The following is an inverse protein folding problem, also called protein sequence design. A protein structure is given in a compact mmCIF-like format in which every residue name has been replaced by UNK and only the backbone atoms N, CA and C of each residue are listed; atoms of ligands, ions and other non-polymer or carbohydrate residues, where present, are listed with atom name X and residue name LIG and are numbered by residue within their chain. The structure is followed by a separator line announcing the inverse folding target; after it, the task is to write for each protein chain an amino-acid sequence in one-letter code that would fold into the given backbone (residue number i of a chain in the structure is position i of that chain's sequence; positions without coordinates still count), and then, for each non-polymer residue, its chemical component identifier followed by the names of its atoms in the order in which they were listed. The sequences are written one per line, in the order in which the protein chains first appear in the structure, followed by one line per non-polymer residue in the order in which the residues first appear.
data_IF_215070637561
#
_entry.id   IF_215070637561
#
_cell.length_a   1.000
_cell.length_b   1.000
_cell.length_c   1.000
_cell.angle_alpha   90.00
_cell.angle_beta   90.00
_cell.angle_gamma   90.00
#
_symmetry.space_group_name_H-M   'P 1'
#
loop_
_entity.id
_entity.type
_entity.pdbx_description
1 polymer ?
#
# COMPACT_ATOMS: atom_id res chain seq x y z
N UNK A 1 -4.31 15.73 27.42
CA UNK A 1 -3.00 15.50 26.83
C UNK A 1 -1.87 14.35 26.96
N UNK A 2 -2.33 13.86 28.25
CA UNK A 2 -1.02 13.03 29.07
C UNK A 2 -1.62 11.59 28.43
N UNK A 3 -2.60 11.35 28.27
CA UNK A 3 -2.69 9.78 27.17
C UNK A 3 -1.79 9.42 25.86
N UNK A 4 -2.54 10.78 25.10
CA UNK A 4 -1.81 10.91 23.96
C UNK A 4 -0.45 10.90 23.55
N UNK A 5 -0.19 11.73 24.63
CA UNK A 5 1.40 11.65 24.89
C UNK A 5 2.39 10.47 25.48
N UNK A 6 1.69 9.66 26.32
CA UNK A 6 2.07 8.41 26.38
C UNK A 6 1.75 7.59 25.36
N UNK A 7 0.79 7.63 24.85
CA UNK A 7 0.65 6.05 23.75
C UNK A 7 1.36 6.40 22.54
N UNK A 8 1.49 7.67 21.65
CA UNK A 8 2.34 7.98 20.60
C UNK A 8 3.62 8.61 21.24
N UNK A 9 3.80 8.68 21.94
CA UNK A 9 5.61 9.19 22.77
C UNK A 9 5.40 10.85 21.98
N UNK A 10 4.86 11.59 21.70
CA UNK A 10 4.92 12.67 21.17
C UNK A 10 5.65 14.16 21.66
N UNK A 11 5.86 13.83 23.10
CA UNK A 11 7.07 14.91 23.24
C UNK A 11 8.72 14.32 23.44
N UNK A 12 8.47 12.60 22.76
CA UNK A 12 9.86 12.07 22.38
C UNK A 12 10.12 12.19 21.35
N UNK A 13 9.16 12.34 20.35
CA UNK A 13 9.17 12.84 19.24
C UNK A 13 9.35 14.21 18.34
N UNK A 14 9.71 14.51 19.19
CA UNK A 14 9.42 16.01 19.59
C UNK A 14 8.37 16.82 18.59
N UNK A 15 7.16 16.67 18.54
CA UNK A 15 6.22 16.48 17.75
C UNK A 15 4.57 17.29 18.93
N UNK A 16 4.07 18.01 18.34
CA UNK A 16 2.65 18.65 18.88
C UNK A 16 1.46 17.70 18.10
N UNK A 17 0.47 17.74 18.56
CA UNK A 17 -1.33 17.38 18.17
C UNK A 17 -1.26 18.25 16.98
N UNK A 18 -1.20 19.50 16.99
CA UNK A 18 -1.20 20.47 15.98
C UNK A 18 -0.49 19.90 14.74
N UNK A 19 0.69 20.05 14.75
CA UNK A 19 1.93 19.32 13.82
C UNK A 19 1.39 18.10 12.97
N UNK A 20 1.06 16.94 14.05
CA UNK A 20 0.77 15.62 13.53
C UNK A 20 -0.66 16.08 12.85
N UNK A 21 -2.12 16.59 13.27
CA UNK A 21 -2.93 17.14 12.30
C UNK A 21 -2.66 17.22 11.13
N UNK A 22 -2.48 18.35 10.90
CA UNK A 22 -1.55 19.04 9.55
C UNK A 22 -1.02 17.74 8.96
N UNK A 23 0.39 17.47 9.38
CA UNK A 23 1.28 15.95 8.86
C UNK A 23 0.23 15.15 8.31
N UNK A 24 -1.27 14.73 9.12
CA UNK A 24 -1.84 13.83 8.50
C UNK A 24 -2.94 14.41 7.54
N UNK A 25 -3.14 15.24 7.62
CA UNK A 25 -4.32 16.32 6.52
C UNK A 25 -3.38 16.53 5.09
N UNK A 26 -1.95 16.77 5.17
CA UNK A 26 -1.42 16.73 4.06
C UNK A 26 -1.01 15.56 3.49
N UNK A 27 -0.63 14.47 4.39
CA UNK A 27 -0.19 13.14 3.61
C UNK A 27 -1.63 12.57 3.00
N UNK A 28 -2.80 12.71 4.02
CA UNK A 28 -4.63 12.23 2.91
C UNK A 28 -4.10 12.72 1.92
N UNK A 29 -4.33 14.17 1.64
CA UNK A 29 -3.98 14.85 0.47
C UNK A 29 -3.20 14.45 -0.62
N UNK A 30 -2.10 14.53 -0.42
CA UNK A 30 -1.18 13.68 -1.42
C UNK A 30 -1.54 12.37 -1.89
N UNK A 31 -2.09 11.30 -0.93
CA UNK A 31 -2.31 10.36 -1.41
C UNK A 31 -4.05 10.20 -2.23
N UNK A 32 -4.68 11.30 -1.58
CA UNK A 32 -6.13 11.46 -2.02
C UNK A 32 -6.23 11.36 -3.83
N UNK A 33 -5.61 11.11 -4.59
CA UNK A 33 -5.54 11.31 -5.85
C UNK A 33 -5.92 9.82 -6.33
N UNK A 34 -4.77 8.46 -5.93
CA UNK A 34 -5.63 6.83 -5.88
C UNK A 34 -6.55 7.14 -5.61
N UNK A 35 -7.99 7.89 -5.05
CA UNK A 35 -9.02 7.61 -5.00
C UNK A 35 -9.45 7.74 -6.03
N UNK A 36 -8.99 8.49 -7.02
CA UNK A 36 -9.42 9.18 -8.56
C UNK A 36 -8.86 7.77 -9.31
N UNK A 37 -7.78 8.04 -9.26
CA UNK A 37 -7.10 7.29 -10.37
C UNK A 37 -7.10 5.32 -10.31
N UNK A 38 -7.28 4.55 -9.27
CA UNK A 38 -7.18 3.57 -9.02
C UNK A 38 -8.25 3.26 -9.83
N UNK A 39 -9.49 3.58 -9.41
CA UNK A 39 -10.82 3.16 -10.05
C UNK A 39 -10.26 3.26 -11.90
N UNK A 40 -10.21 4.52 -12.05
CA UNK A 40 -9.84 5.01 -13.51
C UNK A 40 -8.42 3.17 -14.28
N UNK A 41 -7.70 3.25 -13.71
CA UNK A 41 -6.77 2.21 -14.18
C UNK A 41 -7.60 0.66 -14.06
N UNK A 42 -7.95 0.09 -13.04
CA UNK A 42 -8.88 -1.14 -12.96
C UNK A 42 -9.98 -1.21 -13.56
N UNK A 43 -10.73 0.09 -13.72
CA UNK A 43 -11.26 -0.40 -14.79
C UNK A 43 -11.64 -0.85 -16.21
N UNK A 44 -10.19 -1.12 -16.50
CA UNK A 44 -9.64 -1.33 -18.58
C UNK A 44 -9.34 -2.52 -17.99
N UNK A 45 -10.07 -3.66 -17.00
CA UNK A 45 -9.18 -4.41 -16.63
C UNK A 45 -10.70 -5.50 -16.39
N UNK A 46 -11.80 -4.22 -16.58
CA UNK A 46 -13.67 -4.68 -16.70
C UNK A 46 -14.16 -4.57 -14.73
N UNK A 47 -13.59 -3.72 -13.81
CA UNK A 47 -14.04 -3.48 -13.07
C UNK A 47 -14.70 -2.63 -12.95
N UNK A 48 -15.83 -2.85 -12.04
CA UNK A 48 -16.60 -1.81 -11.91
C UNK A 48 -16.06 -0.58 -11.02
N UNK A 49 -16.17 0.43 -11.16
CA UNK A 49 -15.47 1.64 -10.46
C UNK A 49 -15.92 2.43 -9.59
N UNK A 50 -17.26 2.09 -9.24
CA UNK A 50 -17.80 2.40 -7.61
C UNK A 50 -17.68 1.71 -6.92
N UNK A 51 -17.16 0.25 -7.09
CA UNK A 51 -16.77 -0.99 -6.39
C UNK A 51 -15.45 -0.61 -5.73
N UNK A 52 -14.59 -0.65 -6.88
CA UNK A 52 -13.01 -0.25 -6.73
C UNK A 52 -13.17 1.17 -6.09
N UNK A 53 -13.90 2.01 -6.25
CA UNK A 53 -13.10 3.25 -5.22
C UNK A 53 -13.74 3.29 -3.91
N UNK A 54 -14.96 2.47 -3.42
CA UNK A 54 -15.26 2.35 -2.02
C UNK A 54 -14.33 1.12 -1.62
N UNK A 55 -13.62 0.11 -2.23
CA UNK A 55 -12.87 -0.86 -1.88
C UNK A 55 -11.67 -0.39 -1.52
N UNK A 56 -11.33 0.69 -2.16
CA UNK A 56 -9.62 0.94 -2.08
C UNK A 56 -9.77 2.53 -0.77
N UNK A 57 -10.51 2.83 -0.51
CA UNK A 57 -10.84 3.70 0.29
C UNK A 57 -10.96 3.49 1.57
N UNK A 58 -11.80 2.42 1.78
CA UNK A 58 -12.05 1.91 3.08
C UNK A 58 -10.73 0.93 3.61
N UNK A 59 -9.84 0.31 2.18
CA UNK A 59 -8.81 -0.78 2.85
C UNK A 59 -7.85 0.28 3.02
N UNK A 60 -7.28 1.28 1.97
CA UNK A 60 -5.94 2.05 2.66
C UNK A 60 -7.17 2.65 4.25
N UNK A 61 -7.91 3.39 4.22
CA UNK A 61 -8.19 3.73 5.31
C UNK A 61 -8.22 3.50 6.65
N UNK A 62 -8.45 1.89 6.70
CA UNK A 62 -8.67 1.11 7.55
C UNK A 62 -7.07 0.58 7.68
N UNK A 63 -6.19 0.53 6.80
CA UNK A 63 -4.94 -0.04 7.17
C UNK A 63 -3.90 1.16 7.93
N UNK A 64 -4.45 2.22 7.02
CA UNK A 64 -3.89 3.39 7.71
C UNK A 64 -4.09 4.01 8.96
N UNK A 65 -4.92 3.70 9.86
CA UNK A 65 -5.58 3.43 10.70
C UNK A 65 -5.09 3.09 11.94
N UNK A 66 -5.00 1.12 11.37
CA UNK A 66 -3.78 0.25 11.89
C UNK A 66 -2.87 0.33 12.16
N UNK A 67 -1.97 1.03 10.97
CA UNK A 67 -0.61 1.76 11.25
C UNK A 67 -0.26 2.47 12.17
N UNK A 68 -1.33 3.17 13.03
CA UNK A 68 -1.23 4.41 13.97
C UNK A 68 -1.37 4.20 15.10
N UNK A 69 -2.73 3.37 15.30
CA UNK A 69 -3.25 2.59 16.54
C UNK A 69 -2.37 1.21 16.72
N UNK A 70 -1.73 0.43 16.18
CA UNK A 70 -1.12 -0.79 16.66
C UNK A 70 0.40 -0.55 16.82
N UNK A 71 0.40 -0.36 15.65
CA UNK A 71 1.97 -0.21 15.10
C UNK A 71 2.50 1.28 16.06
N UNK A 72 2.25 1.62 15.97
CA UNK A 72 2.49 3.16 16.53
C UNK A 72 3.60 4.00 15.46
N UNK A 73 3.42 3.75 13.95
CA UNK A 73 4.50 4.30 13.11
C UNK A 73 3.81 4.52 12.09
N UNK A 74 3.92 6.53 11.90
CA UNK A 74 3.40 7.87 11.66
C UNK A 74 3.34 7.09 9.79
N UNK A 75 3.16 6.18 9.54
CA UNK A 75 3.07 5.67 7.76
C UNK A 75 1.18 5.13 7.46
N UNK A 76 1.36 6.22 6.70
CA UNK A 76 -0.14 5.87 5.59
C UNK A 76 -0.12 4.64 4.95
N UNK A 77 -0.75 3.81 4.28
CA UNK A 77 -0.73 2.79 3.55
C UNK A 77 -1.66 3.01 2.31
N UNK A 78 -1.92 2.91 1.07
CA UNK A 78 -2.46 2.75 -0.06
C UNK A 78 -2.20 1.97 -1.32
N UNK A 79 -2.83 1.33 -1.64
CA UNK A 79 -2.12 0.67 -3.13
C UNK A 79 -1.11 1.80 -4.04
N UNK A 80 -0.25 0.38 -4.24
CA UNK A 80 0.87 1.16 -5.32
C UNK A 80 0.54 0.92 -6.56
N UNK A 81 0.48 1.99 -7.48
CA UNK A 81 -0.09 2.41 -8.51
C UNK A 81 0.51 1.55 -9.83
N UNK A 82 2.17 1.49 -9.51
CA UNK A 82 2.69 0.55 -10.32
C UNK A 82 2.76 -0.66 -10.94
N UNK A 83 2.00 -0.98 -9.75
CA UNK A 83 1.25 -2.89 -9.48
C UNK A 83 0.17 -2.43 -9.87
N UNK A 84 -0.96 -1.66 -10.10
CA UNK A 84 -2.38 -2.07 -10.64
C UNK A 84 -1.96 -1.47 -12.29
N UNK A 85 -0.94 -0.71 -12.69
CA UNK A 85 -0.91 -0.98 -14.09
C UNK A 85 -0.24 -1.52 -14.57
N UNK A 86 0.99 -2.89 -14.33
CA UNK A 86 1.23 -4.16 -14.57
C UNK A 86 -0.01 -5.33 -14.51
N UNK A 87 -0.90 -5.26 -13.54
CA UNK A 87 -2.44 -5.98 -13.20
C UNK A 87 -3.18 -5.72 -14.20
N UNK A 88 -3.48 -4.72 -14.78
CA UNK A 88 -4.25 -4.82 -16.02
C UNK A 88 -3.51 -4.62 -17.43
N UNK A 89 -2.21 -4.47 -17.36
CA UNK A 89 -1.29 -5.30 -18.16
C UNK A 89 -1.44 -6.76 -18.82
N UNK A 90 -1.43 -7.48 -17.59
CA UNK A 90 -1.20 -8.46 -17.71
C UNK A 90 -2.50 -9.25 -17.90
N UNK A 91 -4.02 -8.74 -17.24
CA UNK A 91 -4.93 -9.18 -17.71
C UNK A 91 -4.93 -8.98 -18.87
N UNK A 92 -5.25 -7.48 -19.60
CA UNK A 92 -5.31 -6.96 -21.21
C UNK A 92 -4.56 -7.85 -21.73
N UNK A 93 -3.07 -7.96 -21.81
CA UNK A 93 -2.79 -8.63 -22.85
C UNK A 93 -2.92 -10.45 -22.97
N UNK A 94 -3.73 -10.64 -21.96
CA UNK A 94 -3.85 -12.35 -21.85
C UNK A 94 -5.02 -12.79 -23.26
N UNK A 95 -5.60 -11.64 -23.64
CA UNK A 95 -6.35 -12.30 -24.63
C UNK A 95 -7.40 -12.55 -24.15
N UNK A 96 -7.93 -12.61 -23.11
CA UNK A 96 -9.30 -12.72 -22.16
C UNK A 96 -9.00 -14.08 -21.86
N UNK A 97 -7.89 -14.96 -21.74
CA UNK A 97 -7.18 -16.28 -21.28
C UNK A 97 -7.41 -15.60 -19.93
N UNK A 98 -7.49 -14.78 -18.82
CA UNK A 98 -7.26 -14.62 -17.61
C UNK A 98 -8.63 -13.43 -17.30
N UNK A 99 -9.01 -13.26 -16.74
CA UNK A 99 -10.33 -13.01 -15.94
C UNK A 99 -9.86 -12.28 -14.94
N UNK A 100 -10.18 -10.59 -14.53
CA UNK A 100 -9.49 -10.10 -13.80
C UNK A 100 -9.82 -10.46 -12.10
N UNK A 101 -10.70 -11.59 -11.97
CA UNK A 101 -11.00 -12.63 -10.95
C UNK A 101 -9.79 -13.63 -10.39
N UNK A 102 -9.43 -14.09 -11.36
CA UNK A 102 -8.56 -14.67 -11.94
C UNK A 102 -7.11 -14.51 -11.50
N UNK A 103 -6.59 -13.10 -11.90
CA UNK A 103 -5.85 -12.53 -11.92
C UNK A 103 -5.82 -11.85 -10.10
N UNK A 104 -6.86 -11.74 -9.53
CA UNK A 104 -6.94 -10.93 -8.00
C UNK A 104 -6.83 -12.33 -7.04
N UNK A 105 -7.34 -13.52 -7.56
CA UNK A 105 -6.85 -14.38 -6.67
C UNK A 105 -5.74 -15.06 -7.10
N UNK A 106 -4.65 -14.99 -7.91
CA UNK A 106 -3.35 -14.92 -7.51
C UNK A 106 -2.72 -13.74 -6.51
N UNK A 107 -3.26 -12.98 -6.53
CA UNK A 107 -2.09 -11.53 -6.17
C UNK A 107 -2.71 -11.92 -4.64
N UNK A 108 -4.15 -12.19 -4.39
CA UNK A 108 -4.33 -13.00 -2.71
C UNK A 108 -3.35 -13.85 -2.66
N UNK A 109 -3.19 -15.23 -2.99
CA UNK A 109 -2.27 -16.06 -2.92
C UNK A 109 -0.57 -15.50 -2.89
N UNK A 110 -0.38 -14.65 -3.56
CA UNK A 110 1.29 -13.85 -3.57
C UNK A 110 0.87 -13.06 -2.06
N UNK A 111 0.31 -12.72 -1.26
CA UNK A 111 0.23 -11.62 -0.25
C UNK A 111 0.19 -13.14 0.76
N UNK A 112 -0.24 -14.23 0.80
CA UNK A 112 -0.13 -15.26 1.91
C UNK A 112 1.25 -15.83 1.88
N UNK A 113 1.73 -16.26 0.35
CA UNK A 113 3.04 -16.34 0.72
C UNK A 113 3.89 -15.60 1.50
N UNK A 114 3.58 -14.38 0.60
CA UNK A 114 4.79 -12.86 1.54
C UNK A 114 4.38 -13.27 2.98
N UNK A 115 3.35 -13.05 3.53
CA UNK A 115 3.05 -13.19 4.86
C UNK A 115 3.98 -14.58 5.86
N UNK A 116 3.86 -15.24 4.89
CA UNK A 116 4.24 -16.55 5.48
C UNK A 116 5.94 -16.96 5.57
N UNK A 117 6.17 -16.00 4.26
CA UNK A 117 7.83 -15.62 4.57
C UNK A 117 8.32 -14.71 5.13
N UNK A 118 7.40 -13.66 5.50
CA UNK A 118 7.65 -12.63 6.82
C UNK A 118 7.82 -13.07 7.68
N UNK A 119 6.69 -13.84 8.47
CA UNK A 119 6.98 -14.40 9.32
C UNK A 119 7.94 -16.10 9.70
N UNK A 120 8.53 -16.45 8.71
CA UNK A 120 9.94 -17.00 8.57
C UNK A 120 10.88 -16.12 9.12
N UNK A 121 11.25 -15.36 8.41
CA UNK A 121 12.29 -14.09 8.63
C UNK A 121 13.25 -14.71 7.45
N UNK A 122 12.56 -15.42 6.44
CA UNK A 122 13.51 -15.99 4.90
C UNK A 122 13.72 -14.52 4.40
N UNK A 123 12.75 -13.53 4.35
CA UNK A 123 12.69 -11.81 3.98
C UNK A 123 13.80 -11.63 4.20
N UNK A 124 15.09 -10.84 4.39
CA UNK A 124 16.01 -10.78 4.87
C UNK A 124 16.85 -11.41 3.94
N UNK A 125 17.21 -13.04 3.79
CA UNK A 125 18.37 -13.58 3.06
C UNK A 125 17.87 -13.37 1.64
N UNK A 126 16.66 -13.44 1.32
CA UNK A 126 16.48 -12.92 0.03
C UNK A 126 17.01 -11.64 -0.62
N UNK A 127 17.22 -10.29 0.16
CA UNK A 127 17.56 -9.26 0.00
C UNK A 127 19.40 -9.43 0.07
N UNK A 128 19.64 -10.17 1.04
CA UNK A 128 20.99 -9.80 1.09
C UNK A 128 21.71 -10.53 -0.18
N UNK A 129 20.90 -11.61 -1.27
CA UNK A 129 21.44 -12.10 -1.87
C UNK A 129 21.59 -11.40 -3.42
N UNK A 130 20.56 -10.28 -3.18
CA UNK A 130 20.80 -9.47 -4.39
C UNK A 130 22.02 -8.66 -4.18
N UNK A 131 22.48 -8.52 -5.36
CA UNK A 131 23.78 -7.17 -5.47
C UNK A 131 23.11 -6.29 -5.58
N UNK A 132 24.24 -5.24 -4.70
CA UNK A 132 23.65 -3.81 -4.13
C UNK A 132 22.66 -2.65 -5.63
N UNK A 133 23.55 -2.89 -6.45
CA UNK A 133 23.35 -2.30 -8.00
C UNK A 133 21.86 -2.62 -8.42
N UNK A 134 21.45 -4.20 -8.10
CA UNK A 134 20.18 -4.15 -8.32
C UNK A 134 19.07 -3.87 -7.20
N UNK A 135 19.19 -3.84 -6.19
CA UNK A 135 18.37 -3.03 -4.91
C UNK A 135 18.21 -1.69 -5.59
N UNK A 136 19.21 -0.66 -5.43
CA UNK A 136 19.43 0.79 -5.95
C UNK A 136 18.62 0.74 -7.40
N UNK A 137 18.66 0.06 -8.36
CA UNK A 137 17.96 0.23 -9.49
C UNK A 137 16.35 0.04 -9.31
N UNK A 138 16.14 -1.25 -8.23
CA UNK A 138 14.28 -1.57 -7.97
C UNK A 138 14.01 0.01 -7.15
N UNK A 139 14.55 0.25 -6.34
CA UNK A 139 14.37 1.55 -5.97
C UNK A 139 14.24 2.77 -6.47
N UNK A 140 15.12 3.00 -7.12
CA UNK A 140 15.02 4.27 -8.81
C UNK A 140 13.76 3.70 -9.46
N UNK A 141 13.25 2.66 -10.05
CA UNK A 141 11.94 2.22 -10.62
C UNK A 141 10.94 2.61 -9.96
N UNK A 142 10.78 2.49 -8.74
CA UNK A 142 9.30 2.43 -7.89
C UNK A 142 9.35 4.03 -7.85
N UNK A 143 10.09 4.79 -7.60
CA UNK A 143 10.24 6.27 -7.54
C UNK A 143 9.66 6.94 -8.73
#
# INVERSE_FOLDING_TARGET
MEFLDRWFSLSARSTNLRTELVSGLTTFLTMSYILAVNPLILSAAGMDRESVFFATAISAGITSILMGLSVNVPVALAPGMGLNAYFVAVVAGSQGAVSYQVALAAVFFSGIIFLVLTLTKIRPLLVDAFPESLKSGIAAGIG
#
